data_IF_906691033926
#
_entry.id   IF_906691033926
#
_cell.length_a   1.000
_cell.length_b   1.000
_cell.length_c   1.000
_cell.angle_alpha   90.00
_cell.angle_beta   90.00
_cell.angle_gamma   90.00
#
_symmetry.space_group_name_H-M   'P 1'
#
loop_
_entity.id
_entity.type
_entity.pdbx_description
1 polymer ?
#
# COMPACT_ATOMS: atom_id res chain seq x y z
N UNK A 1 6.69 0.64 16.93
CA UNK A 1 6.36 -0.53 16.53
C UNK A 1 5.99 -1.97 17.47
N UNK A 2 5.54 -2.62 17.80
CA UNK A 2 5.71 -4.24 18.35
C UNK A 2 5.07 -5.43 16.95
N UNK A 3 5.77 -6.34 17.47
CA UNK A 3 5.81 -7.06 16.40
C UNK A 3 4.27 -7.76 17.12
N UNK A 4 3.55 -8.47 16.17
CA UNK A 4 2.30 -8.65 16.40
C UNK A 4 2.08 -10.18 17.02
N UNK A 5 0.70 -10.22 18.17
CA UNK A 5 0.95 -11.79 19.14
C UNK A 5 0.38 -12.61 18.21
N UNK A 6 1.09 -13.84 17.38
CA UNK A 6 0.74 -14.62 16.42
C UNK A 6 -0.84 -15.40 16.98
N UNK A 7 -1.98 -15.26 15.87
CA UNK A 7 -3.13 -16.06 16.59
C UNK A 7 -2.55 -17.33 16.75
N UNK A 8 -3.87 -17.88 17.24
CA UNK A 8 -3.80 -19.28 18.14
C UNK A 8 -4.16 -20.02 17.25
N UNK A 9 -3.91 -21.54 17.64
CA UNK A 9 -4.58 -22.81 16.41
C UNK A 9 -5.98 -22.48 15.99
N UNK A 10 -6.37 -22.51 14.94
CA UNK A 10 -7.76 -22.29 14.55
C UNK A 10 -8.17 -24.28 14.77
N UNK A 11 -7.66 -24.94 14.03
CA UNK A 11 -7.30 -26.20 14.01
C UNK A 11 -8.26 -27.02 15.49
N UNK A 12 -7.14 -26.63 16.86
CA UNK A 12 -7.81 -26.89 18.22
C UNK A 12 -8.67 -26.44 18.60
N UNK A 13 -9.31 -25.33 18.39
CA UNK A 13 -10.27 -24.12 18.58
C UNK A 13 -11.51 -24.85 17.87
N UNK A 14 -11.36 -24.95 16.57
CA UNK A 14 -12.73 -26.16 16.05
C UNK A 14 -13.46 -27.23 16.56
N UNK A 15 -11.70 -28.19 16.13
CA UNK A 15 -12.42 -29.41 16.99
C UNK A 15 -12.90 -29.73 18.44
N UNK A 16 -12.51 -28.68 19.11
CA UNK A 16 -13.61 -28.40 20.50
C UNK A 16 -14.55 -28.26 20.15
N UNK A 17 -15.21 -26.59 19.78
CA UNK A 17 -16.25 -26.26 19.31
C UNK A 17 -17.10 -27.85 18.85
N UNK A 18 -16.74 -27.99 17.70
CA UNK A 18 -17.26 -29.48 17.41
C UNK A 18 -18.08 -30.32 17.99
N UNK A 19 -17.60 -30.67 19.52
CA UNK A 19 -17.84 -31.11 20.71
C UNK A 19 -18.71 -30.71 21.39
N UNK A 20 -18.75 -29.69 21.40
CA UNK A 20 -19.54 -28.80 22.64
C UNK A 20 -21.49 -29.36 22.07
N UNK A 21 -22.10 -28.67 22.87
CA UNK A 21 -23.72 -28.95 22.76
C UNK A 21 -23.72 -27.98 21.04
N UNK A 22 -25.15 -28.55 20.64
CA UNK A 22 -25.49 -27.89 19.58
C UNK A 22 -25.94 -26.39 19.73
N UNK A 23 -26.31 -26.12 20.74
CA UNK A 23 -26.58 -24.61 21.05
C UNK A 23 -25.31 -23.64 20.80
N UNK A 24 -24.32 -24.49 21.47
CA UNK A 24 -22.98 -23.47 21.10
C UNK A 24 -22.02 -23.39 20.07
N UNK A 25 -22.41 -25.04 19.41
CA UNK A 25 -22.16 -24.92 17.86
C UNK A 25 -22.72 -23.84 16.87
N UNK A 26 -24.36 -23.70 17.26
CA UNK A 26 -24.87 -23.01 16.57
C UNK A 26 -24.22 -21.42 16.67
N UNK A 27 -24.08 -20.91 17.99
CA UNK A 27 -23.66 -19.70 18.30
C UNK A 27 -22.39 -19.63 17.38
N UNK A 28 -21.67 -20.63 17.41
CA UNK A 28 -20.31 -20.17 16.82
C UNK A 28 -20.60 -19.98 15.57
N UNK A 29 -21.46 -20.43 14.71
CA UNK A 29 -21.49 -20.60 12.86
C UNK A 29 -22.62 -19.29 13.04
N UNK A 30 -22.78 -18.84 13.78
CA UNK A 30 -24.27 -17.42 13.67
C UNK A 30 -22.75 -16.18 13.51
N UNK A 31 -22.10 -16.56 14.40
CA UNK A 31 -20.53 -15.33 14.27
C UNK A 31 -19.55 -15.36 13.59
N UNK A 32 -19.54 -16.44 12.91
CA UNK A 32 -19.07 -16.93 11.70
C UNK A 32 -19.01 -15.46 10.74
N UNK A 33 -18.37 -14.25 11.05
CA UNK A 33 -18.13 -13.48 9.88
C UNK A 33 -16.94 -13.15 9.51
N UNK A 34 -16.10 -12.47 8.68
CA UNK A 34 -15.20 -12.31 7.58
C UNK A 34 -14.78 -10.82 8.57
N UNK A 35 -15.59 -10.02 8.83
CA UNK A 35 -15.43 -8.93 9.80
C UNK A 35 -16.41 -8.33 11.05
N UNK A 36 -15.86 -7.88 11.65
CA UNK A 36 -16.91 -7.25 12.95
C UNK A 36 -17.96 -6.87 12.81
N UNK A 37 -18.75 -6.18 13.60
CA UNK A 37 -20.29 -5.32 12.83
C UNK A 37 -19.87 -4.22 12.87
N UNK A 38 -18.90 -3.52 12.93
CA UNK A 38 -18.20 -2.55 12.38
C UNK A 38 -17.97 -2.43 10.75
N UNK A 39 -17.64 -3.81 10.44
CA UNK A 39 -16.95 -3.49 9.32
C UNK A 39 -15.32 -3.96 8.78
N UNK A 40 -14.90 -4.17 10.22
CA UNK A 40 -13.70 -4.13 10.67
C UNK A 40 -13.04 -5.35 10.00
N UNK A 41 -11.86 -5.39 9.75
CA UNK A 41 -11.33 -6.55 9.30
C UNK A 41 -9.72 -6.70 10.21
N UNK A 42 -10.55 -7.23 11.44
CA UNK A 42 -9.48 -7.18 12.56
C UNK A 42 -8.51 -8.57 12.43
N UNK A 43 -7.15 -7.97 12.97
CA UNK A 43 -6.56 -9.00 13.04
C UNK A 43 -6.41 -9.50 14.80
N UNK A 44 -5.79 -10.46 15.02
CA UNK A 44 -6.00 -11.32 16.41
C UNK A 44 -5.57 -10.20 17.49
N UNK A 45 -4.49 -9.84 17.61
CA UNK A 45 -3.91 -9.06 18.59
C UNK A 45 -4.76 -7.88 18.54
N UNK A 46 -5.92 -7.10 17.69
CA UNK A 46 -7.12 -6.49 18.01
C UNK A 46 -8.25 -6.79 18.63
N UNK A 47 -8.67 -8.08 17.66
CA UNK A 47 -9.96 -9.13 17.98
C UNK A 47 -9.84 -9.66 19.49
N UNK A 48 -9.30 -9.89 20.15
CA UNK A 48 -9.04 -10.34 21.54
C UNK A 48 -9.46 -9.53 22.42
N UNK A 49 -9.27 -8.26 21.96
CA UNK A 49 -9.59 -7.37 23.42
C UNK A 49 -10.83 -6.59 22.66
N UNK A 50 -11.62 -6.77 21.97
CA UNK A 50 -13.20 -6.26 21.52
C UNK A 50 -13.94 -7.28 22.60
N UNK A 51 -14.87 -6.73 22.82
CA UNK A 51 -16.05 -7.31 23.27
C UNK A 51 -16.91 -8.41 22.67
N UNK A 52 -16.99 -9.59 23.53
CA UNK A 52 -17.09 -10.92 23.31
C UNK A 52 -18.97 -11.13 22.78
N UNK A 53 -18.55 -11.95 21.10
CA UNK A 53 -20.05 -12.50 21.63
C UNK A 53 -20.57 -13.24 22.54
N UNK A 54 -21.87 -13.40 23.21
CA UNK A 54 -22.19 -13.70 24.13
C UNK A 54 -22.41 -15.40 23.88
N UNK A 55 -21.30 -16.61 24.84
CA UNK A 55 -21.13 -18.03 24.91
C UNK A 55 -19.70 -18.36 24.17
N UNK A 56 -19.14 -17.27 23.74
CA UNK A 56 -17.67 -17.69 22.94
C UNK A 56 -16.40 -17.06 23.53
N UNK A 57 -15.58 -17.67 23.49
CA UNK A 57 -14.01 -17.66 23.95
C UNK A 57 -13.90 -16.60 23.03
N UNK A 58 -12.44 -15.79 23.21
CA UNK A 58 -11.55 -14.90 22.08
C UNK A 58 -11.72 -15.68 20.98
N UNK A 59 -10.46 -17.03 21.35
CA UNK A 59 -9.99 -18.34 20.65
C UNK A 59 -10.94 -18.41 19.97
N UNK A 60 -11.89 -18.92 20.71
CA UNK A 60 -13.41 -19.52 19.10
C UNK A 60 -14.02 -18.67 18.79
N UNK A 61 -13.76 -16.97 18.90
CA UNK A 61 -14.99 -16.26 18.06
C UNK A 61 -13.77 -15.91 16.97
N UNK A 62 -12.32 -16.15 17.46
CA UNK A 62 -11.46 -15.55 16.15
C UNK A 62 -11.40 -16.90 15.08
N UNK A 63 -11.70 -18.42 15.54
CA UNK A 63 -12.04 -19.37 14.96
C UNK A 63 -12.87 -19.39 14.17
N UNK A 64 -13.96 -18.88 14.29
CA UNK A 64 -15.31 -18.38 13.78
C UNK A 64 -15.03 -17.74 12.95
N UNK A 65 -14.34 -16.09 12.83
CA UNK A 65 -13.87 -15.42 12.00
C UNK A 65 -12.49 -16.21 10.45
N UNK A 66 -11.56 -16.97 11.36
CA UNK A 66 -11.03 -17.43 10.30
C UNK A 66 -11.35 -18.44 9.26
N UNK A 67 -12.58 -19.26 9.80
CA UNK A 67 -13.27 -20.02 8.64
C UNK A 67 -14.52 -19.27 7.85
N UNK A 68 -15.06 -17.98 8.44
CA UNK A 68 -15.45 -17.30 7.65
C UNK A 68 -14.62 -16.64 6.33
N UNK A 69 -13.33 -16.38 6.65
CA UNK A 69 -12.39 -15.96 5.33
C UNK A 69 -11.84 -16.37 4.99
N UNK A 70 -11.58 -17.79 5.25
CA UNK A 70 -11.07 -18.83 4.43
C UNK A 70 -12.12 -19.29 3.13
N UNK A 71 -13.34 -19.49 3.40
CA UNK A 71 -14.47 -19.38 2.67
C UNK A 71 -14.01 -18.54 1.41
N UNK A 72 -13.95 -17.20 1.81
CA UNK A 72 -13.97 -16.21 0.40
C UNK A 72 -12.63 -15.90 0.33
N UNK A 73 -11.49 -16.82 0.71
CA UNK A 73 -10.06 -16.07 0.33
C UNK A 73 -9.83 -16.89 -1.18
N UNK A 74 -8.87 -15.84 -2.28
CA UNK A 74 -8.54 -15.81 -3.08
C UNK A 74 -7.08 -16.19 -3.06
N UNK A 75 -6.58 -17.16 -3.40
CA UNK A 75 -4.88 -17.20 -3.44
C UNK A 75 -4.52 -16.48 -4.84
N UNK A 76 -3.59 -16.06 -4.81
CA UNK A 76 -2.58 -15.26 -5.37
C UNK A 76 -1.29 -16.28 -5.63
N UNK A 77 -0.51 -16.20 -7.74
CA UNK A 77 0.62 -17.06 -8.08
C UNK A 77 1.88 -16.73 -7.29
N UNK A 78 1.84 -15.66 -6.23
CA UNK A 78 2.74 -14.75 -5.40
C UNK A 78 2.79 -15.64 -3.89
N UNK A 79 4.10 -16.07 -3.49
CA UNK A 79 4.28 -16.90 -2.72
C UNK A 79 5.30 -16.21 -1.47
N UNK A 80 4.96 -16.44 -0.33
CA UNK A 80 5.59 -16.11 0.94
C UNK A 80 7.06 -16.75 0.88
N UNK A 81 8.45 -16.57 1.40
CA UNK A 81 9.52 -16.93 1.46
C UNK A 81 9.44 -18.54 2.14
N UNK A 82 8.23 -18.81 2.62
CA UNK A 82 8.22 -20.22 3.21
C UNK A 82 7.33 -21.28 1.91
N UNK A 83 6.94 -20.59 0.93
CA UNK A 83 6.52 -21.21 -0.30
C UNK A 83 4.84 -21.58 -0.28
N UNK A 84 4.04 -20.67 0.64
CA UNK A 84 2.68 -20.45 0.98
C UNK A 84 2.41 -19.32 0.31
N UNK A 85 1.49 -19.52 -0.50
CA UNK A 85 0.59 -18.65 -1.41
C UNK A 85 -0.27 -17.50 -0.67
N UNK A 86 0.32 -16.41 -1.47
CA UNK A 86 -0.39 -15.28 -0.49
C UNK A 86 -1.95 -15.08 -0.78
N UNK A 87 -2.79 -15.28 0.21
CA UNK A 87 -4.29 -14.71 0.05
C UNK A 87 -5.23 -13.65 0.38
N UNK A 88 -5.65 -13.32 -0.31
CA UNK A 88 -6.51 -11.86 0.23
C UNK A 88 -8.27 -12.80 0.43
N UNK A 89 -8.87 -11.28 0.67
CA UNK A 89 -10.45 -11.40 0.15
C UNK A 89 -10.77 -9.93 0.30
N UNK A 90 -12.37 -9.85 -0.48
CA UNK A 90 -12.79 -8.61 0.13
C UNK A 90 -14.06 -8.37 0.24
N UNK A 91 -13.86 -7.91 1.49
CA UNK A 91 -15.08 -7.63 2.85
C UNK A 91 -15.56 -6.37 1.57
N UNK A 92 -17.19 -6.40 2.18
CA UNK A 92 -17.83 -5.40 1.80
C UNK A 92 -17.37 -4.14 2.16
N UNK A 93 -16.65 -3.70 2.85
CA UNK A 93 -16.06 -2.42 3.50
C UNK A 93 -15.36 -2.18 2.43
N UNK A 94 -14.08 -2.79 1.78
CA UNK A 94 -13.39 -2.81 1.10
C UNK A 94 -14.04 -2.46 -0.48
N UNK A 95 -15.18 -3.32 -0.72
CA UNK A 95 -15.42 -3.00 -2.02
C UNK A 95 -16.41 -2.08 -2.00
N UNK A 96 -17.15 -1.47 -1.22
CA UNK A 96 -17.43 -0.07 -0.95
C UNK A 96 -16.41 1.20 -0.92
N UNK A 97 -15.24 0.82 -0.30
CA UNK A 97 -13.68 2.07 -1.09
C UNK A 97 -13.61 1.76 -2.24
N UNK A 98 -13.58 0.69 -2.78
CA UNK A 98 -12.49 0.57 -4.33
C UNK A 98 -14.38 1.40 -5.12
N UNK A 99 -15.17 0.83 -4.88
CA UNK A 99 -16.68 1.88 -5.89
C UNK A 99 -16.24 3.29 -5.58
N UNK A 100 -16.00 3.90 -4.25
CA UNK A 100 -15.88 5.17 -4.55
C UNK A 100 -14.44 5.47 -5.24
N UNK A 101 -13.37 5.42 -4.53
CA UNK A 101 -11.63 5.30 -5.36
C UNK A 101 -12.34 5.19 -7.28
N UNK A 102 -13.06 4.12 -7.60
CA UNK A 102 -12.99 4.09 -9.04
C UNK A 102 -14.24 5.21 -9.90
N UNK A 103 -15.27 5.68 -8.73
CA UNK A 103 -15.93 7.24 -9.02
C UNK A 103 -14.88 8.08 -9.14
N UNK A 104 -13.97 8.21 -8.03
CA UNK A 104 -13.29 9.97 -8.05
C UNK A 104 -11.99 9.23 -8.20
N UNK A 105 -11.02 8.79 -8.76
CA UNK A 105 -9.98 8.47 -9.21
C UNK A 105 -9.72 7.96 -10.29
N UNK A 106 -11.03 7.37 -11.09
CA UNK A 106 -10.76 6.69 -12.46
C UNK A 106 -11.32 7.76 -13.12
N UNK A 107 -11.18 7.25 -14.64
CA UNK A 107 -11.88 8.01 -15.57
C UNK A 107 -11.26 8.33 -17.11
N UNK A 108 -12.07 7.97 -17.81
CA UNK A 108 -11.17 9.11 -18.80
C UNK A 108 -10.80 10.12 -19.54
N UNK A 109 -9.41 10.63 -19.67
CA UNK A 109 -9.34 12.17 -19.60
C UNK A 109 -10.19 13.46 -20.45
N UNK A 110 -11.34 12.47 -20.94
CA UNK A 110 -12.48 13.10 -22.25
C UNK A 110 -13.51 13.69 -21.87
N UNK A 111 -14.16 13.26 -20.40
CA UNK A 111 -15.62 13.72 -19.82
C UNK A 111 -15.63 14.22 -18.68
N UNK A 112 -15.02 13.67 -17.72
CA UNK A 112 -15.29 14.25 -16.45
C UNK A 112 -13.73 15.75 -16.09
N UNK A 113 -13.00 15.27 -17.33
CA UNK A 113 -11.43 16.77 -17.51
C UNK A 113 -12.06 17.65 -17.45
N UNK A 114 -13.20 18.23 -17.95
CA UNK A 114 -13.86 19.25 -18.46
C UNK A 114 -14.53 19.76 -17.02
N UNK A 115 -14.96 19.25 -15.98
CA UNK A 115 -15.11 19.93 -14.51
C UNK A 115 -14.18 20.03 -13.88
N UNK A 116 -12.94 19.65 -13.97
CA UNK A 116 -11.39 20.14 -13.65
C UNK A 116 -10.55 20.87 -14.42
N UNK A 117 -10.80 20.81 -15.68
CA UNK A 117 -10.05 21.31 -16.86
C UNK A 117 -10.90 22.79 -17.44
N UNK A 118 -11.73 23.51 -16.31
CA UNK A 118 -10.98 24.81 -16.56
C UNK A 118 -9.55 25.21 -15.84
N UNK A 119 -8.64 25.96 -16.98
CA UNK A 119 -7.26 26.11 -16.97
C UNK A 119 -7.22 26.56 -15.26
N UNK A 120 -7.75 27.10 -14.86
CA UNK A 120 -7.53 27.14 -13.20
C UNK A 120 -7.54 25.65 -12.49
N UNK A 121 -8.19 24.72 -12.45
CA UNK A 121 -8.11 23.33 -11.80
C UNK A 121 -6.89 22.74 -11.84
N UNK A 122 -6.33 22.39 -12.96
CA UNK A 122 -5.24 22.16 -13.22
C UNK A 122 -3.76 22.90 -13.19
N UNK A 123 -3.68 24.59 -12.79
CA UNK A 123 -2.39 24.86 -11.71
C UNK A 123 -2.62 25.01 -10.36
N UNK A 124 -3.92 24.35 -10.00
CA UNK A 124 -4.04 24.19 -8.32
C UNK A 124 -3.35 22.78 -7.92
N UNK A 125 -3.67 21.99 -8.70
CA UNK A 125 -3.29 20.30 -8.99
C UNK A 125 -1.82 20.25 -9.23
N UNK A 126 -1.10 21.14 -9.65
CA UNK A 126 0.19 21.01 -10.20
C UNK A 126 1.34 21.06 -8.74
N UNK A 127 0.66 22.65 -8.06
CA UNK A 127 0.70 22.32 -6.32
C UNK A 127 0.83 21.02 -5.84
N UNK A 128 0.07 20.08 -6.11
CA UNK A 128 0.09 19.04 -5.02
C UNK A 128 0.93 17.70 -5.26
N UNK A 129 1.47 18.14 -6.65
CA UNK A 129 2.64 17.53 -7.18
C UNK A 129 4.17 17.41 -6.59
N UNK A 130 4.07 18.51 -5.90
CA UNK A 130 5.36 18.02 -4.74
C UNK A 130 5.03 17.29 -3.70
N UNK A 131 4.04 17.53 -3.06
CA UNK A 131 3.19 16.28 -1.66
C UNK A 131 3.85 15.08 -1.91
N UNK A 132 3.78 14.63 -2.42
CA UNK A 132 4.17 13.06 -3.00
C UNK A 132 5.50 12.60 -2.70
N UNK A 133 6.34 13.63 -3.89
CA UNK A 133 7.87 13.48 -3.46
C UNK A 133 8.56 14.00 -2.14
N UNK A 134 7.63 14.93 -1.37
CA UNK A 134 8.32 15.05 -0.06
C UNK A 134 8.38 14.27 0.85
N UNK A 135 6.45 13.76 0.95
CA UNK A 135 6.04 12.85 1.82
C UNK A 135 6.39 10.76 1.62
N UNK A 136 6.52 11.22 0.63
CA UNK A 136 7.00 9.75 0.66
C UNK A 136 8.72 9.73 1.00
N UNK A 137 9.27 10.66 1.06
CA UNK A 137 11.12 10.71 1.05
C UNK A 137 10.85 11.38 2.88
N UNK A 138 10.37 12.01 3.08
CA UNK A 138 9.51 11.91 4.84
C UNK A 138 9.64 10.81 5.54
N UNK A 139 8.86 10.06 4.94
CA UNK A 139 8.66 8.72 5.69
C UNK A 139 10.00 7.88 5.51
N UNK A 140 10.97 7.89 5.14
CA UNK A 140 12.00 7.23 4.95
C UNK A 140 13.20 8.17 5.28
N UNK A 141 12.58 8.99 6.57
CA UNK A 141 13.65 10.21 7.69
C UNK A 141 13.95 11.20 6.77
N UNK A 142 13.56 11.50 5.46
CA UNK A 142 14.53 12.96 4.84
C UNK A 142 14.42 13.81 5.61
N UNK A 143 15.12 15.01 6.17
CA UNK A 143 14.93 16.13 6.91
C UNK A 143 15.07 17.12 6.91
N UNK A 144 13.89 17.46 5.60
CA UNK A 144 13.44 18.30 4.88
C UNK A 144 12.21 19.36 4.67
N UNK A 145 11.37 20.24 3.99
CA UNK A 145 10.38 21.04 4.53
C UNK A 145 10.24 20.86 2.97
N UNK A 146 8.18 21.37 3.05
CA UNK A 146 7.21 21.04 2.38
C UNK A 146 7.65 22.23 1.31
N UNK A 147 8.06 23.76 1.63
CA UNK A 147 8.69 25.07 0.94
C UNK A 147 9.77 24.50 0.29
N UNK A 148 10.72 24.00 0.64
CA UNK A 148 12.00 23.44 0.24
C UNK A 148 10.97 22.10 -0.73
N UNK A 149 10.73 21.49 -0.96
CA UNK A 149 10.47 20.59 -1.92
C UNK A 149 9.70 21.36 -3.20
N UNK A 150 9.03 22.39 -3.02
CA UNK A 150 8.23 23.21 -4.00
C UNK A 150 9.02 24.09 -4.58
N UNK A 151 10.66 24.14 -3.76
CA UNK A 151 11.53 25.25 -4.84
C UNK A 151 12.26 24.93 -5.56
N UNK A 152 12.72 23.54 -5.00
CA UNK A 152 13.45 22.14 -6.25
C UNK A 152 12.55 21.85 -7.05
N UNK A 153 11.11 21.75 -7.10
CA UNK A 153 10.10 21.04 -7.65
C UNK A 153 9.86 21.84 -9.22
N UNK A 154 9.55 23.52 -8.76
CA UNK A 154 8.81 24.05 -9.73
C UNK A 154 9.65 25.54 -9.93
N UNK A 155 11.01 25.67 -9.24
CA UNK A 155 11.88 27.13 -8.95
C UNK A 155 12.74 26.70 -9.77
N UNK A 156 13.81 25.32 -9.48
CA UNK A 156 14.36 24.90 -10.07
C UNK A 156 15.90 25.09 -9.28
N UNK A 157 15.52 25.40 -7.95
CA UNK A 157 16.72 25.05 -6.92
C UNK A 157 17.11 24.44 -7.07
N UNK A 158 18.51 24.37 -6.65
CA UNK A 158 19.51 23.16 -6.90
C UNK A 158 19.70 22.44 -5.60
N UNK A 159 19.35 21.23 -5.09
CA UNK A 159 19.38 20.34 -3.65
C UNK A 159 21.43 20.84 -2.95
N UNK A 160 20.78 21.15 -1.86
CA UNK A 160 22.00 21.38 -0.90
C UNK A 160 22.38 19.68 0.23
N UNK A 161 21.01 19.49 0.18
CA UNK A 161 21.57 18.28 0.63
C UNK A 161 21.12 16.72 0.27
N UNK A 162 21.69 15.65 1.02
CA UNK A 162 21.36 14.38 0.46
C UNK A 162 19.99 14.21 0.83
N UNK A 163 18.92 14.64 1.88
CA UNK A 163 17.72 14.59 2.21
C UNK A 163 16.42 15.32 1.25
N UNK A 164 16.99 17.00 0.80
CA UNK A 164 16.82 17.71 -0.33
C UNK A 164 16.94 17.19 -1.84
N UNK A 165 18.04 16.32 -2.15
CA UNK A 165 18.12 15.24 -3.40
C UNK A 165 17.55 14.32 -3.10
N UNK A 166 16.71 13.27 -2.06
CA UNK A 166 15.89 12.05 -2.09
C UNK A 166 14.57 12.81 -2.54
N UNK A 167 14.10 13.91 -2.13
CA UNK A 167 12.62 14.63 -2.40
C UNK A 167 13.22 14.78 -4.26
N UNK A 168 14.01 15.56 -4.28
CA UNK A 168 14.09 15.69 -5.76
C UNK A 168 14.22 14.75 -6.81
N UNK A 169 14.94 13.57 -6.71
CA UNK A 169 14.77 11.94 -7.11
C UNK A 169 13.26 11.31 -7.18
N UNK A 170 12.67 11.97 -6.06
CA UNK A 170 11.26 11.17 -6.03
C UNK A 170 10.49 11.82 -6.80
N UNK A 171 10.73 12.82 -6.79
CA UNK A 171 9.63 13.28 -7.90
C UNK A 171 10.21 13.41 -9.64
N UNK A 172 11.64 12.78 -9.72
CA UNK A 172 12.11 12.43 -11.31
C UNK A 172 11.44 10.87 -11.11
N UNK A 173 11.55 9.88 -9.85
CA UNK A 173 10.79 9.00 -10.43
C UNK A 173 9.24 9.09 -10.46
N UNK A 174 8.58 9.98 -10.15
CA UNK A 174 7.14 10.04 -10.22
C UNK A 174 7.10 10.62 -12.00
N UNK A 175 7.75 11.21 -12.32
CA UNK A 175 7.68 11.55 -13.65
C UNK A 175 8.36 10.06 -14.99
N UNK A 176 9.54 9.81 -14.35
CA UNK A 176 9.33 8.34 -15.20
C UNK A 176 8.75 7.47 -15.19
N UNK A 177 7.50 6.75 -13.68
CA UNK A 177 6.91 5.95 -13.84
C UNK A 177 5.35 6.51 -14.61
N UNK A 178 5.05 7.68 -14.70
CA UNK A 178 3.91 8.78 -15.41
C UNK A 178 4.54 8.35 -16.79
N UNK A 179 5.65 8.30 -17.69
CA UNK A 179 5.84 8.53 -19.04
C UNK A 179 6.11 7.04 -19.30
N UNK A 180 6.20 6.41 -18.59
CA UNK A 180 6.33 4.54 -19.09
C UNK A 180 5.34 3.93 -18.27
N UNK A 181 4.17 4.48 -17.74
CA UNK A 181 3.14 3.96 -17.68
C UNK A 181 2.53 2.62 -18.80
N UNK A 182 2.69 2.90 -19.69
CA UNK A 182 2.39 1.81 -20.70
C UNK A 182 3.08 0.99 -20.97
N UNK A 183 4.64 1.00 -20.35
CA UNK A 183 5.27 -0.50 -20.70
C UNK A 183 4.77 -1.45 -19.92
N UNK A 184 5.57 -2.79 -20.15
CA UNK A 184 5.62 -3.69 -18.98
C UNK A 184 6.69 -3.86 -17.83
N UNK A 185 5.76 -4.24 -17.09
CA UNK A 185 7.08 -4.04 -15.79
C UNK A 185 8.20 -5.20 -15.90
N UNK A 186 9.68 -4.49 -15.84
CA UNK A 186 10.91 -6.01 -16.15
C UNK A 186 11.72 -4.96 -15.09
N UNK A 187 12.96 -6.47 -15.36
CA UNK A 187 13.36 -6.32 -14.21
C UNK A 187 14.35 -4.80 -14.99
N UNK A 188 14.91 -4.70 -15.88
CA UNK A 188 15.46 -3.29 -16.47
C UNK A 188 14.49 -2.15 -16.08
N UNK A 189 12.94 -2.14 -15.89
CA UNK A 189 12.28 -0.64 -15.82
C UNK A 189 12.51 -0.54 -14.14
N UNK A 190 12.47 -1.69 -13.17
CA UNK A 190 12.78 -2.04 -12.03
C UNK A 190 14.18 -1.06 -11.31
N UNK A 191 15.65 -1.90 -11.63
CA UNK A 191 16.42 -1.25 -12.15
C UNK A 191 16.83 0.30 -12.16
N UNK A 192 16.27 0.96 -13.54
CA UNK A 192 16.03 1.84 -13.19
C UNK A 192 15.22 3.03 -12.60
N UNK A 193 13.79 2.61 -12.53
CA UNK A 193 13.49 3.32 -11.31
C UNK A 193 14.23 3.77 -9.94
N UNK A 194 14.76 2.40 -9.27
CA UNK A 194 15.50 2.16 -8.20
C UNK A 194 17.17 2.98 -8.56
N UNK A 195 17.42 3.02 -9.15
CA UNK A 195 18.30 4.50 -10.09
C UNK A 195 18.25 5.44 -9.71
N UNK A 196 17.12 6.00 -10.42
CA UNK A 196 16.48 7.31 -9.79
C UNK A 196 16.37 7.72 -9.12
N UNK A 197 15.74 6.76 -7.92
CA UNK A 197 15.36 6.98 -6.62
C UNK A 197 16.73 7.23 -6.15
N UNK A 198 17.26 6.41 -5.97
CA UNK A 198 18.68 6.06 -4.98
C UNK A 198 20.18 7.15 -5.57
N UNK A 199 19.79 7.92 -6.75
CA UNK A 199 21.00 8.55 -7.17
C UNK A 199 21.39 9.66 -6.37
N UNK A 200 22.91 9.28 -6.30
CA UNK A 200 23.58 10.28 -5.65
C UNK A 200 23.38 10.64 -3.76
N UNK A 201 22.57 9.34 -3.32
CA UNK A 201 21.72 9.27 -2.21
C UNK A 201 22.29 7.72 -1.39
N UNK A 202 23.07 7.08 -1.86
CA UNK A 202 23.47 6.11 -1.42
C UNK A 202 25.27 5.84 -0.88
N UNK A 203 24.96 5.23 0.30
CA UNK A 203 25.92 5.14 0.82
C UNK A 203 27.77 4.70 0.02
N UNK A 204 27.43 3.63 -1.10
CA UNK A 204 27.79 2.90 -1.62
C UNK A 204 26.65 3.41 -3.17
N UNK A 205 27.87 4.01 -4.06
CA UNK A 205 27.12 4.01 -5.51
C UNK A 205 26.78 2.93 -5.86
N UNK A 206 27.42 2.06 -5.45
CA UNK A 206 27.22 0.98 -7.14
C UNK A 206 26.34 0.14 -6.44
N UNK A 207 25.67 0.28 -5.11
CA UNK A 207 24.29 -0.01 -5.32
C UNK A 207 23.22 0.46 -5.72
N UNK A 208 23.24 1.42 -6.18
CA UNK A 208 22.11 2.03 -7.17
C UNK A 208 21.99 0.98 -8.38
N UNK A 209 20.71 1.04 -8.08
CA UNK A 209 19.86 0.60 -9.76
C UNK A 209 20.29 -1.38 -9.47
N UNK A 210 21.05 -1.59 -8.73
CA UNK A 210 21.13 -3.39 -8.45
C UNK A 210 20.94 -3.79 -7.57
N UNK A 211 20.47 -5.20 -7.79
CA UNK A 211 19.66 -6.26 -6.66
C UNK A 211 20.86 -6.38 -5.97
N UNK A 212 20.24 -6.55 -4.98
CA UNK A 212 21.41 -6.72 -3.51
C UNK A 212 22.17 -7.94 -3.72
N UNK A 213 23.26 -9.13 -3.00
CA UNK A 213 23.81 -10.01 -3.29
C UNK A 213 23.79 -10.91 -1.93
N UNK A 214 23.73 -10.40 -0.57
CA UNK A 214 23.54 -10.62 0.12
C UNK A 214 22.13 -10.88 1.24
N UNK A 215 22.27 -11.14 2.26
CA UNK A 215 20.90 -11.18 2.94
C UNK A 215 20.90 -10.45 4.42
N UNK A 216 22.38 -9.48 4.55
CA UNK A 216 22.63 -8.89 5.49
C UNK A 216 22.07 -7.61 5.79
N UNK A 217 20.75 -7.48 4.97
CA UNK A 217 19.29 -6.47 5.32
C UNK A 217 18.39 -6.99 5.97
N UNK A 218 18.05 -6.21 7.09
CA UNK A 218 16.60 -6.19 7.93
C UNK A 218 16.14 -4.65 7.70
N UNK A 219 14.76 -5.39 8.09
CA UNK A 219 13.57 -4.61 8.09
C UNK A 219 13.81 -4.10 9.79
N UNK A 220 13.63 -2.72 10.56
CA UNK A 220 14.23 -3.06 11.84
C UNK A 220 13.31 -1.80 11.97
N UNK A 221 12.52 -1.59 13.62
CA UNK A 221 12.06 -0.73 14.00
C UNK A 221 13.20 0.43 14.52
N UNK A 222 13.15 2.02 14.19
CA UNK A 222 13.83 2.33 14.42
C UNK A 222 13.85 3.02 15.86
N UNK A 223 13.21 2.71 16.67
CA UNK A 223 12.84 3.00 18.00
C UNK A 223 13.66 1.86 18.92
N UNK A 224 13.69 0.91 18.86
CA UNK A 224 13.75 -0.39 19.38
C UNK A 224 14.87 -1.40 19.07
N UNK A 225 15.24 -1.35 17.17
CA UNK A 225 16.38 -2.16 16.86
C UNK A 225 15.45 -3.68 16.39
N UNK A 226 14.35 -3.65 17.06
CA UNK A 226 13.42 -5.28 16.47
C UNK A 226 13.40 -4.87 15.12
N UNK A 227 13.46 -6.60 15.14
CA UNK A 227 13.38 -6.63 13.29
C UNK A 227 12.09 -7.52 13.16
N UNK A 228 11.26 -6.45 12.61
CA UNK A 228 10.48 -6.12 12.18
C UNK A 228 9.97 -7.40 10.72
N UNK A 229 10.73 -7.23 9.95
CA UNK A 229 10.80 -8.27 8.78
C UNK A 229 12.07 -8.67 8.31
N UNK A 230 12.34 -10.19 8.09
CA UNK A 230 13.61 -10.47 7.30
C UNK A 230 13.16 -10.77 6.01
N UNK A 231 13.70 -10.10 4.70
CA UNK A 231 13.37 -10.35 3.48
C UNK A 231 13.49 -12.08 3.13
N UNK A 232 13.13 -12.51 1.74
CA UNK A 232 13.67 -13.80 1.58
C UNK A 232 14.81 -14.06 1.12
N UNK A 233 15.68 -15.13 0.39
CA UNK A 233 17.08 -14.99 0.78
C UNK A 233 17.49 -14.22 -1.07
N UNK A 234 18.60 -13.54 -1.09
CA UNK A 234 18.79 -12.66 -2.35
C UNK A 234 19.22 -13.71 -3.25
N UNK A 235 19.53 -14.87 -3.26
CA UNK A 235 19.79 -16.08 -4.42
C UNK A 235 18.16 -16.39 -5.13
N UNK A 236 17.21 -16.24 -4.52
CA UNK A 236 16.03 -16.32 -5.01
C UNK A 236 14.97 -15.22 -5.48
N UNK A 237 15.94 -13.78 -5.38
CA UNK A 237 14.86 -12.98 -6.04
C UNK A 237 14.66 -12.59 -7.13
N UNK A 238 16.12 -13.07 -7.88
CA UNK A 238 15.51 -13.00 -9.67
C UNK A 238 14.46 -13.73 -9.81
N UNK A 239 14.22 -14.88 -9.75
CA UNK A 239 13.00 -16.15 -9.55
C UNK A 239 11.70 -15.57 -8.96
N UNK A 240 11.57 -14.59 -8.15
CA UNK A 240 10.53 -13.92 -7.55
C UNK A 240 10.11 -12.87 -7.82
N UNK A 241 11.01 -11.86 -8.37
CA UNK A 241 11.00 -11.04 -9.46
C UNK A 241 10.00 -11.14 -10.23
N UNK A 242 10.56 -12.04 -11.41
CA UNK A 242 9.99 -12.69 -12.52
C UNK A 242 8.40 -13.13 -12.27
N UNK A 243 8.08 -13.13 -11.26
CA UNK A 243 6.76 -13.57 -10.79
C UNK A 243 6.06 -12.49 -10.24
N UNK A 244 6.77 -11.46 -9.30
CA UNK A 244 6.00 -10.45 -9.59
C UNK A 244 5.76 -9.61 -10.86
N UNK A 245 6.41 -9.65 -11.58
CA UNK A 245 6.26 -9.12 -13.25
C UNK A 245 5.55 -9.65 -14.05
N UNK A 246 5.34 -11.02 -13.81
CA UNK A 246 4.01 -11.55 -14.58
C UNK A 246 2.88 -11.26 -13.83
N UNK A 247 2.46 -11.92 -12.21
CA UNK A 247 1.44 -10.76 -12.19
C UNK A 247 1.05 -9.20 -11.88
N UNK A 248 2.14 -8.75 -12.25
CA UNK A 248 2.17 -6.98 -12.56
C UNK A 248 1.37 -6.89 -13.89
N UNK A 249 2.09 -7.60 -14.58
CA UNK A 249 1.55 -7.61 -16.19
C UNK A 249 0.31 -8.64 -16.91
N UNK A 250 -0.33 -9.86 -16.46
CA UNK A 250 -1.10 -10.04 -16.24
C UNK A 250 -2.68 -9.36 -16.60
N UNK A 251 -2.98 -8.83 -17.57
CA UNK A 251 -4.03 -8.30 -18.08
C UNK A 251 -5.72 -8.67 -18.37
N UNK A 252 -5.73 -10.31 -17.80
CA UNK A 252 -6.65 -11.24 -17.67
C UNK A 252 -8.18 -11.14 -16.80
N UNK A 253 -8.68 -10.98 -17.56
CA UNK A 253 -10.11 -10.67 -16.93
C UNK A 253 -11.13 -11.91 -16.90
N UNK A 254 -10.09 -12.98 -16.40
CA UNK A 254 -10.57 -14.28 -16.42
C UNK A 254 -11.47 -14.36 -14.72
N UNK A 255 -10.91 -15.78 -14.77
CA UNK A 255 -11.23 -16.49 -12.82
C UNK A 255 -10.40 -15.92 -11.91
N UNK A 256 -9.56 -15.56 -11.90
CA UNK A 256 -8.31 -14.83 -11.09
C UNK A 256 -7.89 -13.17 -11.17
N UNK A 257 -8.91 -12.72 -11.73
CA UNK A 257 -8.77 -11.05 -11.97
C UNK A 257 -8.99 -10.11 -10.61
N UNK A 258 -7.67 -9.70 -10.49
CA UNK A 258 -8.12 -9.02 -9.29
C UNK A 258 -7.99 -7.29 -9.82
N UNK A 259 -9.13 -6.46 -9.18
CA UNK A 259 -9.45 -5.11 -8.99
C UNK A 259 -8.09 -4.61 -9.50
N UNK A 260 -7.82 -3.09 -10.36
CA UNK A 260 -6.57 -2.91 -10.58
C UNK A 260 -5.89 -2.07 -9.30
N UNK A 261 -7.09 -0.85 -8.40
CA UNK A 261 -6.46 -0.58 -7.11
C UNK A 261 -5.92 -1.57 -6.20
N UNK A 262 -6.50 -3.02 -6.05
CA UNK A 262 -5.58 -3.92 -5.32
C UNK A 262 -4.70 -4.59 -5.71
N UNK A 263 -4.78 -4.56 -7.30
CA UNK A 263 -2.89 -5.38 -8.17
C UNK A 263 -2.28 -4.21 -7.49
N UNK A 264 -2.75 -2.85 -7.73
CA UNK A 264 -1.74 -1.51 -7.30
C UNK A 264 -0.91 -1.55 -6.06
N UNK A 265 -1.73 -1.77 -4.94
CA UNK A 265 -1.09 -1.86 -3.80
C UNK A 265 -0.83 -3.76 -3.26
N UNK A 266 -0.96 -4.56 -3.87
CA UNK A 266 -0.41 -5.87 -3.61
C UNK A 266 1.58 -5.90 -4.51
N UNK A 267 1.10 -5.02 -5.58
CA UNK A 267 2.62 -4.66 -5.87
C UNK A 267 3.19 -3.77 -5.18
N UNK A 268 2.91 -2.78 -4.50
CA UNK A 268 3.40 -2.38 -3.41
C UNK A 268 3.77 -2.90 -1.95
N UNK A 269 3.05 -4.01 -1.59
CA UNK A 269 3.30 -4.81 -0.56
C UNK A 269 4.21 -5.72 -0.75
N UNK A 270 4.21 -6.40 -2.06
CA UNK A 270 5.27 -6.82 -2.72
C UNK A 270 6.62 -7.14 -2.90
N UNK A 271 7.02 -5.50 -3.37
CA UNK A 271 8.26 -5.04 -3.76
C UNK A 271 8.70 -4.84 -2.00
N UNK A 272 8.46 -4.26 -0.98
CA UNK A 272 8.73 -4.26 -0.21
C UNK A 272 8.75 -5.23 0.71
N UNK A 273 8.33 -6.58 0.18
CA UNK A 273 7.98 -7.69 1.22
C UNK A 273 9.65 -8.32 0.33
N UNK A 274 9.69 -8.43 -1.19
CA UNK A 274 10.96 -8.73 -1.44
C UNK A 274 12.19 -8.27 -0.78
N UNK A 275 12.00 -6.84 -1.10
CA UNK A 275 13.06 -6.08 -0.30
C UNK A 275 14.40 -6.53 -1.41
N UNK A 276 14.15 -5.81 -3.04
CA UNK A 276 15.43 -6.30 -3.50
C UNK A 276 16.70 -5.70 -3.88
N UNK A 277 16.51 -4.09 -3.33
CA UNK A 277 17.57 -3.37 -2.53
C UNK A 277 18.19 -3.11 -1.81
N UNK A 278 19.66 -2.82 -1.79
CA UNK A 278 19.93 -2.16 -0.51
C UNK A 278 19.08 -1.44 0.53
N UNK A 279 19.00 0.00 -0.19
CA UNK A 279 18.00 0.85 0.00
C UNK A 279 17.26 1.29 -0.61
N UNK A 280 16.13 1.92 -0.44
CA UNK A 280 15.20 2.60 -1.46
C UNK A 280 14.00 1.96 -1.60
N UNK A 281 13.61 0.49 -1.27
CA UNK A 281 12.62 0.06 -1.54
C UNK A 281 11.37 0.60 -1.07
N UNK A 282 11.25 0.95 0.14
CA UNK A 282 10.08 1.81 0.00
C UNK A 282 9.48 2.75 -0.79
N UNK A 283 10.46 3.94 -1.54
CA UNK A 283 10.01 4.65 -1.92
C UNK A 283 9.55 3.92 -3.90
N UNK A 284 10.50 3.11 -3.93
CA UNK A 284 9.70 2.33 -5.07
C UNK A 284 9.25 1.76 -4.94
N UNK A 285 8.53 1.03 -3.95
CA UNK A 285 7.35 0.58 -4.03
C UNK A 285 5.98 1.40 -3.75
N UNK A 286 6.33 2.56 -3.07
CA UNK A 286 5.22 3.16 -3.67
C UNK A 286 4.87 4.07 -5.07
N UNK A 287 6.15 4.27 -5.91
CA UNK A 287 6.54 4.62 -7.09
C UNK A 287 5.42 3.47 -7.76
N UNK A 288 6.12 2.47 -7.94
CA UNK A 288 5.45 0.78 -8.39
C UNK A 288 4.01 0.94 -8.02
N UNK A 289 2.98 1.38 -7.37
CA UNK A 289 1.77 1.30 -6.72
C UNK A 289 1.10 2.55 -7.82
N UNK A 290 2.07 3.96 -7.88
CA UNK A 290 1.35 4.94 -9.02
C UNK A 290 1.29 4.31 -10.44
N UNK A 291 2.83 3.45 -10.50
CA UNK A 291 2.64 3.16 -12.21
C UNK A 291 1.77 2.56 -12.16
N UNK A 292 1.22 1.39 -11.62
CA UNK A 292 0.37 0.46 -11.92
C UNK A 292 -0.87 1.15 -12.04
N UNK A 293 -1.23 1.96 -11.08
CA UNK A 293 -2.61 2.51 -10.99
C UNK A 293 -2.78 3.54 -11.98
N UNK A 294 -1.34 4.57 -12.78
CA UNK A 294 -1.85 5.21 -13.80
C UNK A 294 -2.01 4.52 -15.09
N UNK A 295 -1.04 3.14 -15.12
CA UNK A 295 -1.48 1.93 -16.45
C UNK A 295 -2.57 1.94 -16.60
N UNK A 296 -3.57 1.89 -15.26
CA UNK A 296 -4.86 1.04 -15.16
C UNK A 296 -6.09 2.05 -15.37
N UNK A 297 -5.47 3.71 -15.97
CA UNK A 297 -6.63 4.71 -16.30
C UNK A 297 -6.82 5.44 -14.48
N UNK A 298 -6.46 5.38 -14.06
CA UNK A 298 -6.70 6.33 -12.92
C UNK A 298 -5.83 7.43 -12.56
N UNK A 299 -6.51 8.15 -13.73
CA UNK A 299 -5.54 9.78 -13.86
C UNK A 299 -5.33 10.66 -12.54
N UNK A 300 -5.85 10.37 -11.58
CA UNK A 300 -6.40 11.66 -10.58
C UNK A 300 -5.14 11.29 -9.75
N UNK A 301 -4.80 10.32 -9.97
CA UNK A 301 -3.63 9.64 -8.51
C UNK A 301 -2.22 10.39 -9.03
N UNK A 302 -2.00 10.69 -10.06
CA UNK A 302 -0.91 11.99 -9.98
C UNK A 302 -1.15 13.15 -9.79
N UNK A 303 -1.95 13.42 -8.66
CA UNK A 303 -1.96 14.58 -8.01
C UNK A 303 -2.19 14.22 -6.65
N UNK A 304 -2.57 13.22 -6.15
CA UNK A 304 -3.00 12.53 -4.96
C UNK A 304 -1.75 11.96 -4.34
N UNK A 305 -1.53 12.50 -2.88
CA UNK A 305 -0.32 12.02 -2.25
C UNK A 305 -0.86 10.98 -1.13
N UNK A 306 -0.42 9.76 -1.31
CA UNK A 306 -0.96 8.78 -0.24
C UNK A 306 -0.01 8.66 0.49
N UNK A 307 1.34 9.08 0.49
CA UNK A 307 2.60 9.09 1.41
C UNK A 307 1.95 10.30 2.42
N UNK A 308 1.32 11.18 2.04
CA UNK A 308 1.02 12.42 3.22
C UNK A 308 -0.15 11.97 3.98
N UNK A 309 -0.43 11.03 3.60
CA UNK A 309 -1.41 9.68 4.93
C UNK A 309 -0.83 8.88 5.53
N UNK A 310 -0.13 8.28 4.97
CA UNK A 310 0.45 7.16 5.60
C UNK A 310 1.79 7.83 6.14
N UNK A 311 2.27 9.48 6.49
CA UNK A 311 3.31 9.79 7.03
C UNK A 311 2.16 10.06 8.72
N UNK A 312 1.23 10.40 8.63
CA UNK A 312 0.44 10.70 9.22
C UNK A 312 0.23 9.63 10.41
N UNK A 313 0.18 8.57 9.66
CA UNK A 313 -0.51 7.07 9.91
C UNK A 313 0.61 5.59 10.05
N UNK A 314 2.03 6.33 10.06
CA UNK A 314 3.29 5.19 10.08
C UNK A 314 2.90 3.97 10.65
N UNK A 315 2.85 4.04 11.95
CA UNK A 315 2.50 3.01 12.88
C UNK A 315 1.70 2.30 12.17
N UNK A 316 0.12 2.32 12.02
CA UNK A 316 -0.72 1.74 11.37
C UNK A 316 -0.56 0.85 9.89
N UNK A 317 0.33 2.20 9.32
CA UNK A 317 0.99 1.24 7.96
C UNK A 317 2.01 0.44 8.04
N UNK A 318 2.98 0.38 8.66
CA UNK A 318 4.30 -0.50 8.99
C UNK A 318 3.17 -2.02 9.49
N UNK A 319 2.51 -1.28 10.80
CA UNK A 319 1.70 -2.99 11.40
C UNK A 319 0.96 -3.42 10.54
N UNK A 320 0.02 -2.92 9.49
CA UNK A 320 -0.30 -3.86 8.63
C UNK A 320 0.55 -4.72 7.62
N UNK A 321 1.81 -4.52 7.48
CA UNK A 321 2.67 -5.50 7.20
C UNK A 321 2.90 -6.79 7.95
N UNK A 322 3.06 -6.58 9.00
CA UNK A 322 3.37 -7.32 9.87
C UNK A 322 1.84 -7.89 10.36
N UNK A 323 0.79 -7.85 10.31
CA UNK A 323 -0.63 -8.46 10.16
C UNK A 323 -0.38 -9.49 9.10
N UNK A 324 -0.36 -9.17 7.78
CA UNK A 324 0.02 -10.00 6.75
C UNK A 324 0.74 -11.19 7.41
N UNK A 325 1.81 -11.27 7.95
CA UNK A 325 3.23 -12.51 7.97
C UNK A 325 2.45 -13.01 9.30
N UNK A 326 2.28 -12.27 9.99
CA UNK A 326 1.83 -13.09 11.75
C UNK A 326 0.39 -13.63 11.10
N UNK A 327 -0.20 -13.60 9.98
CA UNK A 327 -1.47 -14.55 9.82
C UNK A 327 -2.00 -15.34 8.33
N UNK A 328 -0.93 -15.96 8.21
CA UNK A 328 -0.99 -16.77 7.06
C UNK A 328 -1.14 -16.18 5.26
N UNK A 329 0.13 -15.48 5.57
CA UNK A 329 -0.01 -14.81 4.47
C UNK A 329 -1.12 -13.54 3.76
N UNK A 330 -1.93 -13.63 4.77
CA UNK A 330 -3.20 -12.96 3.93
C UNK A 330 -3.66 -11.62 4.08
N UNK A 331 -3.48 -11.05 2.92
CA UNK A 331 -2.69 -9.81 2.64
C UNK A 331 -4.07 -8.39 2.74
N UNK A 332 -5.83 -8.90 2.72
CA UNK A 332 -6.68 -8.21 3.31
C UNK A 332 -6.58 -7.10 4.47
N UNK A 333 -5.84 -7.70 5.00
CA UNK A 333 -4.78 -5.95 5.82
C UNK A 333 -4.15 -5.08 5.47
N UNK A 334 -3.66 -5.33 4.78
CA UNK A 334 -2.50 -4.42 4.03
C UNK A 334 -3.60 -3.72 2.97
N UNK A 335 -4.29 -4.29 2.44
CA UNK A 335 -5.42 -3.94 1.40
C UNK A 335 -6.38 -3.41 1.75
N UNK A 336 -6.78 -3.57 2.90
CA UNK A 336 -8.16 -3.20 3.99
C UNK A 336 -7.25 -1.36 4.22
N UNK A 337 -6.60 -1.75 4.81
CA UNK A 337 -5.27 -0.44 5.45
C UNK A 337 -4.92 0.68 4.10
N UNK A 338 -4.47 0.22 3.22
CA UNK A 338 -4.08 1.02 1.65
C UNK A 338 -5.38 1.96 1.36
N UNK A 339 -6.30 0.82 1.03
CA UNK A 339 -7.46 1.31 0.32
C UNK A 339 -8.28 2.44 1.35
N UNK A 340 -8.27 2.47 2.43
CA UNK A 340 -8.80 3.76 3.10
C UNK A 340 -7.52 4.67 3.95
N UNK A 341 -6.55 4.43 3.05
CA UNK A 341 -5.67 5.41 3.22
C UNK A 341 -5.46 6.34 1.95
N UNK A 342 -5.73 5.39 0.99
CA UNK A 342 -5.84 5.71 -0.58
C UNK A 342 -7.52 6.89 -0.74
N UNK A 343 -8.33 6.46 0.10
CA UNK A 343 -9.63 7.08 0.14
C UNK A 343 -9.38 8.36 0.75
N UNK A 344 -8.93 8.28 1.87
CA UNK A 344 -8.57 9.82 2.33
C UNK A 344 -7.88 10.77 1.61
N UNK A 345 -6.82 10.14 1.60
CA UNK A 345 -5.67 11.28 0.06
C UNK A 345 -6.69 11.68 -1.01
N UNK A 346 -7.63 10.97 -1.26
CA UNK A 346 -8.31 11.32 -2.56
C UNK A 346 -9.63 12.42 -2.09
N UNK A 347 -10.05 12.39 -0.91
CA UNK A 347 -10.94 12.68 -0.38
C UNK A 347 -10.64 14.51 0.19
N UNK A 348 -8.95 14.33 0.62
CA UNK A 348 -8.36 15.37 1.45
C UNK A 348 -8.12 16.25 -0.33
N UNK A 349 -7.47 16.09 -1.62
CA UNK A 349 -7.27 16.28 -2.87
C UNK A 349 -8.51 17.04 -3.12
N UNK A 350 -10.06 16.01 -3.07
CA UNK A 350 -11.42 17.29 -3.56
C UNK A 350 -11.43 18.41 -2.40
N UNK A 351 -11.44 17.70 -1.19
CA UNK A 351 -11.36 18.96 -0.12
C UNK A 351 -10.19 20.51 -0.33
N UNK A 352 -9.34 20.03 -0.71
CA UNK A 352 -8.18 21.10 -1.41
C UNK A 352 -8.66 21.81 -2.35
N UNK A 353 -9.09 21.07 -3.54
CA UNK A 353 -9.69 21.41 -4.83
C UNK A 353 -10.77 23.04 -4.89
N UNK A 354 -11.64 22.04 -3.75
CA UNK A 354 -12.87 23.15 -3.35
C UNK A 354 -12.31 23.94 -2.54
N UNK A 355 -11.76 23.90 -1.78
CA UNK A 355 -11.07 25.51 -1.00
C UNK A 355 -10.90 26.22 -2.10
N UNK A 356 -9.89 25.68 -2.83
CA UNK A 356 -9.09 26.89 -3.91
C UNK A 356 -10.26 27.69 -4.79
N UNK A 357 -11.34 26.88 -5.42
CA UNK A 357 -12.28 27.44 -5.95
C UNK A 357 -12.85 28.13 -5.65
N UNK A 358 -13.11 28.26 -3.85
CA UNK A 358 -13.80 28.69 -3.34
C UNK A 358 -13.42 30.24 -2.99
N UNK A 359 -11.73 30.07 -2.78
CA UNK A 359 -11.06 31.05 -2.94
C UNK A 359 -10.89 32.21 -3.96
N UNK A 360 -10.92 31.63 -5.04
CA UNK A 360 -11.02 32.67 -6.25
C UNK A 360 -12.00 33.39 -6.48
N UNK A 361 -13.00 32.70 -6.56
CA UNK A 361 -14.79 33.23 -6.76
C UNK A 361 -14.86 34.40 -5.34
N UNK A 362 -14.43 34.01 -4.44
CA UNK A 362 -14.56 35.35 -3.12
C UNK A 362 -13.60 36.46 -4.13
N UNK A 363 -12.67 36.54 -4.38
CA UNK A 363 -11.36 37.41 -4.85
C UNK A 363 -12.38 38.37 -6.24
N UNK A 364 -12.96 37.07 -7.11
CA UNK A 364 -13.50 38.12 -8.17
C UNK A 364 -14.97 38.81 -7.56
N UNK A 365 -15.36 38.71 -6.44
CA UNK A 365 -16.53 39.71 -5.76
C UNK A 365 -16.18 40.95 -5.19
N UNK A 366 -14.81 40.95 -4.74
CA UNK A 366 -14.23 42.48 -4.10
C UNK A 366 -13.74 43.32 -5.32
#
# INVERSE_FOLDING_TARGET
MRVPNQPPDRQTALDAILKEDSQRVRTFFENSKPVDDKGRYLHWDELRFKPLPDGLSAVQWWAATKLARHIIQQPLALKDKFGNPFRYCEPQVLKVILRFLDMNAGGALGADATAVSAHEGRAHLTRSLAEEPFASSFIEGAATTRQIAKQLIFEGRQPKTRDELMVLNNFRAMEFVKQFRGQKLRLDFLLELHNIVTKGTMDDPADSGRIRTNDDIQVVDDTNGEILHQPPPAADLLVRLELLFEFANDDSEGAHWVHPLLKAMMLHFMLAYEHPFVDGNGRVARALFYWYALKQGYWLLEYVSISSVIAEAKIEYGRSFLFVESDESDLTYFLCNQANTLKKAVERLHSYVERKKKEVQGLEVR
#
